data_IF_391056119746
#
_entry.id   IF_391056119746
#
_cell.length_a   1.000
_cell.length_b   1.000
_cell.length_c   1.000
_cell.angle_alpha   90.00
_cell.angle_beta   90.00
_cell.angle_gamma   90.00
#
_symmetry.space_group_name_H-M   'P 1'
#
loop_
_entity.id
_entity.type
_entity.pdbx_description
1 polymer ?
#
# COMPACT_ATOMS: atom_id res chain seq x y z
N UNK A 1 16.01 13.18 5.20
CA UNK A 1 16.06 11.74 5.58
C UNK A 1 16.68 10.82 4.67
N UNK A 2 16.95 9.59 4.79
CA UNK A 2 17.06 8.68 4.25
C UNK A 2 16.71 7.43 4.60
N UNK A 3 16.65 6.50 4.16
CA UNK A 3 15.37 5.41 4.06
C UNK A 3 15.61 4.30 3.23
N UNK A 4 16.38 3.41 4.29
CA UNK A 4 16.52 2.16 3.34
C UNK A 4 15.44 1.25 3.29
N UNK A 5 15.74 1.06 1.97
CA UNK A 5 14.16 1.05 1.10
C UNK A 5 13.84 -0.49 1.23
N UNK A 6 12.61 -0.74 1.30
CA UNK A 6 11.94 -1.67 1.16
C UNK A 6 12.44 -3.58 2.16
N UNK A 7 12.42 -3.03 3.67
CA UNK A 7 13.24 -3.53 4.59
C UNK A 7 11.98 -5.05 4.64
N UNK A 8 12.60 -6.11 4.57
CA UNK A 8 11.57 -7.46 4.90
C UNK A 8 12.81 -8.78 5.17
N UNK A 9 11.79 -9.82 5.29
CA UNK A 9 12.65 -10.96 5.90
C UNK A 9 13.84 -11.30 4.91
N UNK A 10 13.61 -11.35 3.74
CA UNK A 10 14.28 -11.46 2.56
C UNK A 10 15.53 -10.66 1.96
N UNK A 11 15.10 -8.94 2.21
CA UNK A 11 16.33 -8.22 1.72
C UNK A 11 16.89 -7.85 3.25
N UNK A 12 16.71 -7.68 3.99
CA UNK A 12 17.00 -7.75 5.65
C UNK A 12 18.86 -8.00 5.60
N UNK A 13 18.44 -9.76 5.29
CA UNK A 13 20.21 -10.30 5.12
C UNK A 13 21.27 -9.82 4.15
N UNK A 14 20.93 -9.10 3.43
CA UNK A 14 21.37 -8.45 2.00
C UNK A 14 22.52 -7.58 2.19
N UNK A 15 21.13 -6.15 3.01
CA UNK A 15 21.78 -5.49 3.54
C UNK A 15 22.64 -5.62 4.59
N UNK A 16 22.82 -6.08 5.39
CA UNK A 16 23.16 -6.68 6.57
C UNK A 16 24.54 -7.11 5.97
N UNK A 17 24.90 -7.95 4.95
CA UNK A 17 25.82 -8.55 4.18
C UNK A 17 26.56 -7.10 3.06
N UNK A 18 26.05 -6.07 2.78
CA UNK A 18 26.39 -4.92 2.80
C UNK A 18 26.90 -4.14 3.47
N UNK A 19 26.44 -4.12 4.53
CA UNK A 19 27.23 -3.09 6.25
C UNK A 19 25.86 -1.69 5.59
N UNK A 20 25.34 -1.98 4.72
CA UNK A 20 24.08 -0.99 4.49
C UNK A 20 23.52 0.13 5.79
N UNK A 21 23.15 -0.65 6.84
CA UNK A 21 23.11 0.37 8.09
C UNK A 21 23.96 0.78 8.80
N UNK A 22 25.25 0.08 8.73
CA UNK A 22 26.65 0.55 9.17
C UNK A 22 26.68 2.23 8.43
N UNK A 23 27.15 1.83 7.01
CA UNK A 23 27.52 2.95 6.06
C UNK A 23 26.29 3.70 5.99
N UNK A 24 24.80 3.69 6.41
CA UNK A 24 24.08 5.05 6.64
C UNK A 24 24.35 5.82 7.91
N UNK A 25 24.65 5.02 9.23
CA UNK A 25 25.24 5.58 9.92
C UNK A 25 26.29 6.36 10.36
N UNK A 26 27.35 6.16 9.41
CA UNK A 26 28.42 6.62 9.35
C UNK A 26 28.44 7.66 8.29
N UNK A 27 27.25 7.98 6.94
CA UNK A 27 27.30 9.35 6.36
C UNK A 27 25.77 9.70 7.56
N UNK A 28 25.49 9.16 8.10
CA UNK A 28 24.87 10.29 9.34
C UNK A 28 25.93 11.23 10.32
N UNK A 29 27.11 10.80 10.80
CA UNK A 29 27.99 10.71 11.71
C UNK A 29 28.53 12.04 11.00
N UNK A 30 28.90 11.70 9.54
CA UNK A 30 30.03 12.84 8.62
C UNK A 30 28.81 14.07 8.20
N UNK A 31 27.57 14.19 8.83
CA UNK A 31 26.44 15.06 8.61
C UNK A 31 26.57 15.30 6.94
N UNK A 32 26.56 14.44 6.27
CA UNK A 32 25.66 14.04 4.77
C UNK A 32 24.27 13.13 4.28
N UNK A 33 23.79 12.73 5.93
CA UNK A 33 22.59 12.50 5.59
C UNK A 33 22.25 13.44 7.36
N UNK A 34 21.06 13.71 7.39
CA UNK A 34 20.00 14.27 8.39
C UNK A 34 19.32 13.32 9.42
N UNK A 35 18.92 12.40 9.06
CA UNK A 35 17.96 11.41 9.36
C UNK A 35 18.48 9.71 9.05
N UNK A 36 18.06 8.74 9.67
CA UNK A 36 18.60 7.82 9.09
C UNK A 36 17.26 6.46 9.33
N UNK A 37 16.33 5.74 8.06
CA UNK A 37 15.35 5.22 8.81
C UNK A 37 15.10 4.09 7.70
N UNK A 38 13.84 3.46 8.12
CA UNK A 38 13.88 2.41 7.18
C UNK A 38 12.57 2.34 6.26
N UNK A 39 12.44 1.82 5.12
CA UNK A 39 10.67 1.89 4.72
C UNK A 39 10.51 0.13 5.01
N UNK A 40 9.73 -0.36 5.53
CA UNK A 40 9.14 -1.32 5.69
C UNK A 40 7.97 -2.69 5.23
N UNK A 41 7.99 -3.20 4.75
CA UNK A 41 6.84 -4.36 4.07
C UNK A 41 6.97 -5.61 4.29
N UNK A 42 6.56 -5.61 5.79
CA UNK A 42 6.82 -7.67 6.48
C UNK A 42 6.08 -7.61 7.46
N UNK A 43 6.04 -8.49 8.14
CA UNK A 43 5.40 -9.13 9.53
C UNK A 43 5.94 -8.47 11.08
N UNK A 44 5.15 -8.11 11.68
CA UNK A 44 5.45 -7.18 12.97
C UNK A 44 7.16 -7.96 13.56
N UNK A 45 6.84 -9.06 13.69
CA UNK A 45 8.26 -10.02 13.87
C UNK A 45 9.50 -9.55 13.52
N UNK A 46 9.57 -9.32 11.99
CA UNK A 46 10.69 -9.03 11.57
C UNK A 46 11.20 -7.93 11.38
N UNK A 47 10.04 -6.89 11.53
CA UNK A 47 10.35 -5.36 12.02
C UNK A 47 11.16 -5.52 13.56
N UNK A 48 10.14 -6.06 14.48
CA UNK A 48 10.84 -5.98 15.94
C UNK A 48 12.49 -6.77 16.14
N UNK A 49 12.59 -7.59 15.09
CA UNK A 49 13.94 -7.94 14.73
C UNK A 49 15.00 -6.94 14.50
N UNK A 50 14.60 -5.97 13.26
CA UNK A 50 15.37 -4.94 12.77
C UNK A 50 15.84 -4.19 13.46
N UNK A 51 14.40 -3.29 14.65
CA UNK A 51 14.71 -2.39 14.91
C UNK A 51 15.68 -2.95 17.01
N UNK A 52 15.58 -4.42 16.86
CA UNK A 52 16.61 -5.14 17.95
C UNK A 52 17.92 -4.94 17.77
N UNK A 53 18.11 -5.48 16.59
CA UNK A 53 19.47 -5.51 15.65
C UNK A 53 20.00 -4.02 15.44
N UNK A 54 19.37 -3.10 15.01
CA UNK A 54 19.53 -1.78 14.52
C UNK A 54 19.22 -0.50 15.47
N UNK A 55 19.21 -0.10 16.68
CA UNK A 55 17.96 0.20 17.18
C UNK A 55 18.90 2.12 17.00
N UNK A 56 19.92 1.85 15.82
CA UNK A 56 19.84 3.67 15.62
C UNK A 56 18.92 4.03 14.50
N UNK A 57 18.23 2.92 13.76
CA UNK A 57 17.16 3.46 13.33
C UNK A 57 16.43 4.19 13.49
N UNK A 58 16.33 5.85 13.22
CA UNK A 58 15.34 7.33 13.30
C UNK A 58 14.05 7.08 13.69
N UNK A 59 13.41 6.20 12.21
CA UNK A 59 11.94 6.45 11.79
C UNK A 59 11.65 5.45 10.79
N UNK A 60 10.57 4.75 11.08
CA UNK A 60 9.79 3.38 10.23
C UNK A 60 8.97 4.17 9.23
N UNK A 61 8.66 4.25 8.25
CA UNK A 61 7.81 4.07 7.05
C UNK A 61 7.20 2.50 6.67
N UNK A 62 5.75 2.83 7.00
CA UNK A 62 5.25 1.21 7.29
C UNK A 62 4.03 1.70 6.39
N UNK A 63 2.97 0.86 5.80
CA UNK A 63 1.66 0.93 4.93
C UNK A 63 0.59 0.67 6.27
N UNK A 64 -0.05 1.77 6.36
CA UNK A 64 -1.34 2.30 7.53
C UNK A 64 -2.50 2.96 6.97
N UNK A 65 -3.05 1.82 6.82
CA UNK A 65 -4.86 2.43 6.36
C UNK A 65 -5.87 1.37 7.11
N UNK A 66 -7.45 1.56 6.96
CA UNK A 66 -8.40 0.95 7.79
C UNK A 66 -8.74 -0.67 7.02
N UNK A 67 -7.86 -0.63 5.89
CA UNK A 67 -8.27 -1.88 5.80
C UNK A 67 -7.48 -3.28 5.60
N UNK A 68 -6.19 -2.47 5.77
CA UNK A 68 -5.25 -2.92 6.46
C UNK A 68 -4.95 -3.45 7.49
N UNK A 69 -5.43 -2.48 8.22
CA UNK A 69 -5.04 -2.19 10.08
C UNK A 69 -4.81 -3.56 10.59
N UNK A 70 -5.89 -4.52 10.95
CA UNK A 70 -6.11 -5.90 11.09
C UNK A 70 -5.72 -7.46 10.06
N UNK A 71 -5.24 -6.92 8.85
CA UNK A 71 -4.86 -7.72 7.38
C UNK A 71 -3.80 -8.36 8.19
N UNK A 72 -4.25 -10.09 8.29
CA UNK A 72 -2.96 -10.81 8.48
C UNK A 72 -2.15 -11.16 7.38
N UNK A 73 -2.07 -10.29 6.19
CA UNK A 73 -1.19 -10.16 5.39
C UNK A 73 -0.22 -8.85 5.19
N UNK A 74 -0.73 -7.83 6.20
CA UNK A 74 0.20 -6.74 6.58
C UNK A 74 0.24 -6.63 7.88
N UNK A 75 -0.38 -6.63 8.48
CA UNK A 75 -0.52 -6.39 9.85
C UNK A 75 -0.06 -4.78 10.60
N UNK A 76 -1.09 -4.32 9.43
CA UNK A 76 -0.13 -2.89 10.11
C UNK A 76 -0.51 -2.18 11.55
N UNK A 77 -1.33 -2.68 12.08
CA UNK A 77 -1.54 -2.78 13.69
C UNK A 77 -0.48 -2.86 14.58
N UNK A 78 0.19 -4.10 13.78
CA UNK A 78 0.97 -4.90 14.83
C UNK A 78 2.25 -4.17 14.49
N UNK A 79 2.59 -4.12 13.31
CA UNK A 79 3.98 -3.06 13.01
C UNK A 79 4.28 -1.56 13.45
N UNK A 80 2.85 -1.09 13.56
CA UNK A 80 2.53 -0.33 14.22
C UNK A 80 3.14 0.02 15.92
N UNK A 81 2.48 -1.16 16.26
CA UNK A 81 2.87 -1.39 18.21
C UNK A 81 4.54 -1.60 17.89
N UNK A 82 4.79 -2.55 17.31
CA UNK A 82 6.12 -2.82 17.30
C UNK A 82 7.09 -0.95 17.09
N UNK A 83 6.64 -0.42 16.13
CA UNK A 83 7.01 1.15 16.13
C UNK A 83 7.07 1.91 17.54
N UNK A 84 5.76 1.81 18.02
CA UNK A 84 5.79 2.11 19.74
C UNK A 84 6.55 1.54 20.58
N UNK A 85 6.29 0.31 20.54
CA UNK A 85 7.53 -0.56 21.59
C UNK A 85 9.09 -0.11 21.43
N UNK A 86 9.76 0.35 20.26
CA UNK A 86 11.25 0.76 19.74
C UNK A 86 10.85 2.12 20.36
N UNK A 87 9.85 2.63 20.41
CA UNK A 87 10.33 4.30 20.76
C UNK A 87 10.23 5.31 19.39
N UNK A 88 9.83 4.27 18.21
CA UNK A 88 10.42 4.63 16.99
C UNK A 88 9.12 5.39 16.09
N UNK A 89 9.22 7.02 15.96
CA UNK A 89 7.89 7.61 14.84
C UNK A 89 7.83 7.08 13.25
N UNK A 90 6.68 6.99 13.07
CA UNK A 90 5.86 6.90 11.99
C UNK A 90 5.51 7.57 10.82
N UNK A 91 6.18 7.31 9.57
CA UNK A 91 6.03 7.62 8.54
C UNK A 91 5.26 6.59 7.54
N UNK A 92 3.68 7.30 7.30
CA UNK A 92 2.90 6.40 6.84
C UNK A 92 3.06 6.41 4.99
N UNK A 93 3.07 5.64 4.40
CA UNK A 93 2.08 5.14 3.21
C UNK A 93 1.44 4.27 3.12
N UNK A 94 0.81 4.49 1.45
CA UNK A 94 -0.57 3.66 1.05
C UNK A 94 -1.85 4.61 1.85
N UNK A 95 -2.00 5.53 2.50
CA UNK A 95 -3.01 5.47 3.43
C UNK A 95 -4.69 5.57 2.88
N UNK A 96 -4.14 5.36 1.58
CA UNK A 96 -5.43 5.19 0.33
C UNK A 96 -5.29 3.95 -0.66
N UNK A 97 -4.31 3.49 -0.02
CA UNK A 97 -4.29 1.78 -0.76
C UNK A 97 -4.44 1.42 -2.17
N UNK A 98 -3.85 2.52 -2.79
CA UNK A 98 -3.39 2.60 -4.38
C UNK A 98 -4.61 3.30 -5.28
N UNK A 99 -5.44 4.14 -3.97
CA UNK A 99 -6.68 4.83 -4.67
C UNK A 99 -7.97 3.61 -4.44
N UNK A 100 -8.04 2.60 -4.30
CA UNK A 100 -9.06 1.87 -3.59
C UNK A 100 -9.93 2.32 -2.56
N UNK A 101 -9.23 3.20 -1.84
CA UNK A 101 -10.10 3.47 -0.54
C UNK A 101 -10.64 4.57 -0.48
N UNK A 102 -10.42 5.72 -1.81
CA UNK A 102 -11.00 6.65 -2.82
C UNK A 102 -12.28 6.55 -3.51
N UNK A 103 -12.05 5.38 -4.78
CA UNK A 103 -13.32 4.30 -5.64
C UNK A 103 -13.68 2.98 -4.92
N UNK A 104 -14.51 3.29 -3.82
CA UNK A 104 -15.44 2.61 -3.46
C UNK A 104 -16.62 1.98 -3.69
N UNK A 105 -16.97 0.33 -3.39
CA UNK A 105 -17.61 -0.18 -4.48
C UNK A 105 -19.19 0.65 -3.59
N UNK A 106 -20.11 0.61 -4.52
CA UNK A 106 -21.53 1.00 -4.38
C UNK A 106 -22.21 1.05 -3.32
N UNK A 107 -22.05 -0.20 -2.49
CA UNK A 107 -22.46 -0.44 -1.19
C UNK A 107 -21.65 0.16 0.17
N UNK A 108 -20.19 0.56 -0.36
CA UNK A 108 -19.31 1.15 0.95
C UNK A 108 -19.61 2.80 0.58
N UNK A 109 -19.88 3.19 -0.79
CA UNK A 109 -20.20 4.65 -1.14
C UNK A 109 -21.22 5.27 0.13
N UNK A 110 -22.44 4.31 -0.28
CA UNK A 110 -23.81 4.64 0.62
C UNK A 110 -23.51 4.79 1.83
N UNK A 111 -22.44 4.19 2.49
CA UNK A 111 -22.30 4.31 4.17
C UNK A 111 -21.72 5.50 4.21
N UNK A 112 -20.45 6.11 3.67
CA UNK A 112 -19.76 7.72 3.42
C UNK A 112 -20.97 8.08 3.33
N UNK A 113 -21.72 8.38 2.67
CA UNK A 113 -22.48 9.76 2.11
C UNK A 113 -23.52 9.96 3.08
N UNK A 114 -23.80 8.98 4.22
CA UNK A 114 -24.86 8.87 5.30
C UNK A 114 -23.96 10.01 6.21
N UNK A 115 -22.69 10.16 6.37
CA UNK A 115 -21.74 10.77 7.50
C UNK A 115 -22.01 12.25 7.05
N UNK A 116 -22.98 13.02 5.66
CA UNK A 116 -22.66 14.18 5.41
C UNK A 116 -21.61 14.95 5.67
N UNK A 117 -20.19 14.55 4.68
CA UNK A 117 -19.49 15.72 5.18
C UNK A 117 -18.11 14.60 4.44
N UNK A 118 -16.95 15.14 4.72
CA UNK A 118 -15.43 14.79 4.20
C UNK A 118 -15.56 14.01 2.48
N UNK A 119 -14.45 13.94 2.56
CA UNK A 119 -14.17 13.37 1.05
C UNK A 119 -13.02 11.75 1.22
N UNK A 120 -13.65 10.69 0.47
CA UNK A 120 -13.51 9.35 0.70
C UNK A 120 -12.24 9.10 1.38
N UNK A 121 -11.16 9.63 0.57
CA UNK A 121 -9.84 9.91 0.97
C UNK A 121 -9.71 10.98 2.29
N UNK A 122 -10.19 11.69 2.98
CA UNK A 122 -10.49 12.42 3.97
C UNK A 122 -10.84 11.33 5.16
N UNK A 123 -11.67 10.44 5.12
CA UNK A 123 -11.44 9.48 6.17
C UNK A 123 -10.72 8.51 6.12
N UNK A 124 -9.86 8.42 4.81
CA UNK A 124 -8.57 7.06 4.61
C UNK A 124 -7.08 7.72 5.63
N UNK A 125 -6.98 9.18 5.11
CA UNK A 125 -5.87 9.70 5.62
C UNK A 125 -6.42 10.37 7.00
N UNK A 126 -7.27 11.09 7.55
CA UNK A 126 -7.54 10.89 8.99
C UNK A 126 -7.41 9.55 9.87
N UNK A 127 -7.84 9.09 9.40
CA UNK A 127 -7.92 7.44 10.62
C UNK A 127 -6.12 7.29 10.14
N UNK A 128 -5.41 7.50 9.50
CA UNK A 128 -3.79 7.17 9.51
C UNK A 128 -3.25 8.48 10.28
N UNK A 129 -4.08 9.60 10.58
CA UNK A 129 -3.38 10.67 10.99
C UNK A 129 -4.00 10.71 12.52
N UNK A 130 -4.43 9.35 12.77
CA UNK A 130 -5.17 9.81 14.31
C UNK A 130 -4.32 9.23 15.51
N UNK A 131 -3.05 8.77 15.03
CA UNK A 131 -2.37 7.74 15.91
C UNK A 131 -1.30 8.54 16.56
N UNK A 132 -1.07 8.46 17.52
CA UNK A 132 0.13 9.62 18.48
C UNK A 132 1.90 9.28 17.48
N UNK A 133 2.21 8.27 17.03
CA UNK A 133 3.22 7.70 17.12
C UNK A 133 3.63 8.24 15.65
N UNK A 134 2.41 8.36 14.57
CA UNK A 134 2.28 8.75 13.22
C UNK A 134 2.89 10.49 12.99
N UNK A 135 3.81 10.88 12.25
CA UNK A 135 3.97 11.71 12.44
C UNK A 135 3.90 12.24 10.88
N UNK A 136 4.23 11.88 9.86
CA UNK A 136 3.44 12.52 9.00
C UNK A 136 2.88 11.38 7.92
N UNK A 137 1.67 11.61 7.14
CA UNK A 137 0.84 10.99 6.07
C UNK A 137 1.50 11.08 4.73
N UNK A 138 1.80 10.44 4.03
CA UNK A 138 2.20 10.43 2.67
C UNK A 138 0.89 10.07 1.98
N UNK A 139 0.19 11.50 1.27
CA UNK A 139 -1.27 11.26 0.80
C UNK A 139 -1.08 10.86 -0.59
N UNK A 140 -0.18 11.01 -1.28
CA UNK A 140 -0.05 10.95 -3.08
C UNK A 140 -1.15 11.35 -3.61
N UNK A 141 -1.15 12.67 -4.70
CA UNK A 141 -1.73 13.56 -5.02
C UNK A 141 -1.43 13.45 -7.09
N UNK A 142 -2.44 13.52 -7.91
CA UNK A 142 -1.84 13.28 -8.90
C UNK A 142 -1.80 14.86 -9.74
N UNK A 143 -3.68 15.54 -8.99
CA UNK A 143 -4.80 16.64 -9.51
C UNK A 143 -4.60 17.90 -8.43
N UNK A 144 -4.69 18.81 -8.97
CA UNK A 144 -4.65 19.53 -7.78
C UNK A 144 -6.24 19.94 -6.94
N UNK A 145 -7.32 19.21 -7.72
CA UNK A 145 -8.23 19.16 -7.00
C UNK A 145 -7.91 17.94 -5.49
N UNK A 146 -7.09 16.93 -6.06
CA UNK A 146 -7.00 15.90 -4.64
C UNK A 146 -5.77 16.85 -3.37
N UNK A 147 -5.18 18.09 -4.07
CA UNK A 147 -3.81 18.47 -3.63
C UNK A 147 -5.16 19.78 -2.56
N UNK A 148 -6.04 20.28 -3.15
CA UNK A 148 -6.66 21.31 -2.57
C UNK A 148 -7.81 20.09 -1.60
N UNK A 149 -8.08 19.58 -1.70
CA UNK A 149 -8.90 18.58 -0.38
C UNK A 149 -8.14 17.93 0.27
N UNK A 150 -7.29 17.50 -0.17
CA UNK A 150 -6.40 16.78 1.01
C UNK A 150 -5.59 17.72 2.05
N UNK A 151 -5.31 18.66 1.88
CA UNK A 151 -5.06 20.07 2.56
C UNK A 151 -5.91 20.51 3.10
N UNK A 152 -7.15 20.77 2.72
CA UNK A 152 -8.53 21.36 3.50
C UNK A 152 -8.99 20.45 4.60
N UNK A 153 -9.18 19.27 5.13
CA UNK A 153 -9.16 18.52 6.05
C UNK A 153 -7.69 18.15 7.24
N UNK A 154 -6.25 18.50 6.62
CA UNK A 154 -5.34 17.85 7.17
C UNK A 154 -4.61 19.66 7.94
N UNK A 155 -4.79 20.85 7.38
CA UNK A 155 -4.78 22.04 7.59
C UNK A 155 -5.70 22.48 9.28
N UNK A 156 -7.04 21.60 9.16
CA UNK A 156 -7.59 21.88 10.16
C UNK A 156 -7.98 20.43 10.63
N UNK A 157 -6.97 19.85 11.27
CA UNK A 157 -6.99 18.37 11.02
C UNK A 157 -8.15 17.95 12.83
N UNK A 158 -9.03 17.45 12.41
CA UNK A 158 -9.84 16.56 13.37
C UNK A 158 -9.81 15.24 13.87
N UNK A 159 -9.27 14.77 14.73
CA UNK A 159 -9.51 12.82 14.70
C UNK A 159 -10.97 12.31 13.87
N UNK A 160 -11.05 11.21 13.70
CA UNK A 160 -12.30 10.22 13.02
C UNK A 160 -12.90 10.70 14.21
N UNK A 161 -14.76 11.14 14.59
CA UNK A 161 -14.74 10.69 15.49
C UNK A 161 -15.68 9.15 15.71
N UNK A 162 -16.71 8.91 16.54
CA UNK A 162 -17.43 7.62 16.83
C UNK A 162 -17.57 6.68 15.70
N UNK A 163 -19.11 8.11 15.09
CA UNK A 163 -19.85 8.13 14.38
C UNK A 163 -18.37 7.74 12.50
N UNK A 164 -17.50 7.86 12.42
CA UNK A 164 -16.74 7.99 11.74
C UNK A 164 -15.97 6.88 11.68
N UNK A 165 -15.63 6.00 12.82
CA UNK A 165 -14.75 4.90 12.85
C UNK A 165 -15.83 3.96 12.67
N UNK A 166 -17.22 4.05 13.40
CA UNK A 166 -18.19 3.08 12.77
C UNK A 166 -18.47 2.44 11.36
N UNK A 167 -18.60 3.78 10.55
CA UNK A 167 -18.63 3.91 9.13
C UNK A 167 -17.30 3.48 8.34
N UNK A 168 -16.50 3.12 9.13
CA UNK A 168 -14.90 2.78 8.31
C UNK A 168 -14.75 1.37 8.83
N UNK A 169 -15.57 0.91 9.54
CA UNK A 169 -15.84 -0.78 10.18
C UNK A 169 -16.82 -1.21 8.96
N UNK A 170 -18.08 -0.70 8.77
CA UNK A 170 -18.95 -1.15 8.34
C UNK A 170 -18.22 -1.17 6.13
N UNK A 171 -17.38 -0.12 5.84
CA UNK A 171 -16.97 -0.33 4.84
C UNK A 171 -15.62 -1.36 5.10
N UNK A 172 -15.10 -1.42 5.77
CA UNK A 172 -14.11 -3.00 5.75
C UNK A 172 -14.93 -4.42 5.80
N UNK A 173 -15.99 -4.52 6.61
CA UNK A 173 -16.70 -5.55 5.97
C UNK A 173 -17.56 -5.35 4.72
N UNK A 174 -17.68 -4.79 3.69
CA UNK A 174 -18.25 -4.83 2.57
C UNK A 174 -17.23 -4.97 1.75
N UNK A 175 -15.46 -4.49 1.52
CA UNK A 175 -14.43 -4.95 1.38
C UNK A 175 -14.54 -6.50 1.59
N UNK A 176 -14.15 -6.73 2.29
CA UNK A 176 -13.92 -8.20 3.29
C UNK A 176 -14.92 -8.91 2.23
N UNK A 177 -16.42 -8.85 2.11
CA UNK A 177 -17.12 -9.30 1.66
C UNK A 177 -17.07 -9.69 -0.08
N UNK A 178 -16.35 -8.61 -1.14
CA UNK A 178 -15.60 -8.63 -2.11
C UNK A 178 -14.99 -9.61 -3.13
N UNK A 179 -13.93 -10.22 -1.50
CA UNK A 179 -12.76 -10.63 -2.41
C UNK A 179 -11.64 -10.16 -3.10
N UNK A 180 -11.93 -8.92 -3.40
CA UNK A 180 -10.23 -8.55 -4.13
C UNK A 180 -9.16 -8.52 -4.09
N UNK A 181 -8.04 -8.12 -5.33
CA UNK A 181 -7.07 -8.33 -5.04
C UNK A 181 -6.98 -7.40 -4.63
N UNK A 182 -5.74 -8.00 -3.52
CA UNK A 182 -5.02 -6.58 -2.54
C UNK A 182 -4.09 -6.10 -3.23
N UNK A 183 -3.60 -5.68 -4.86
CA UNK A 183 -2.92 -5.01 -5.29
C UNK A 183 -2.58 -3.06 -4.44
N UNK A 184 -1.56 -2.84 -4.69
CA UNK A 184 -1.09 -1.25 -3.98
C UNK A 184 -1.10 -0.59 -5.18
N UNK A 185 -0.78 -1.08 -6.25
CA UNK A 185 -0.51 -0.49 -7.60
C UNK A 185 1.07 0.09 -7.48
N UNK A 186 1.77 -0.60 -6.93
CA UNK A 186 3.23 0.02 -7.01
C UNK A 186 4.15 -0.02 -7.91
N UNK A 187 3.80 -0.86 -8.75
CA UNK A 187 4.64 -0.99 -10.21
C UNK A 187 5.79 -1.85 -10.30
N UNK A 188 6.39 -2.64 -8.50
CA UNK A 188 7.77 -3.03 -8.67
C UNK A 188 7.88 -4.06 -9.34
N UNK A 189 6.34 -4.48 -9.55
CA UNK A 189 6.40 -5.94 -10.43
C UNK A 189 6.50 -5.72 -12.37
N UNK A 190 6.47 -4.41 -12.49
CA UNK A 190 6.75 -4.09 -13.90
C UNK A 190 8.16 -3.39 -13.85
N UNK A 191 8.54 -2.67 -13.03
CA UNK A 191 9.89 -2.16 -13.17
C UNK A 191 11.15 -2.80 -12.85
N UNK A 192 10.71 -3.32 -11.71
CA UNK A 192 12.19 -4.30 -11.50
C UNK A 192 12.15 -5.89 -11.17
N UNK A 193 10.93 -6.58 -12.83
CA UNK A 193 10.81 -8.07 -12.49
C UNK A 193 11.67 -8.07 -13.78
N UNK A 194 11.46 -7.22 -14.78
CA UNK A 194 11.36 -7.49 -16.30
C UNK A 194 10.86 -8.46 -16.80
N UNK A 195 9.48 -8.50 -16.92
CA UNK A 195 8.44 -9.47 -17.16
C UNK A 195 8.57 -9.32 -18.55
N UNK A 196 9.15 -10.88 -19.29
CA UNK A 196 9.51 -11.24 -20.72
C UNK A 196 8.26 -11.01 -21.68
N UNK A 197 6.75 -10.86 -21.38
CA UNK A 197 5.83 -10.74 -21.98
C UNK A 197 5.54 -8.83 -22.00
N UNK A 198 5.84 -8.36 -20.61
CA UNK A 198 5.53 -7.10 -20.76
C UNK A 198 3.96 -7.00 -20.21
N UNK A 199 3.46 -7.90 -19.18
CA UNK A 199 1.94 -7.67 -18.81
C UNK A 199 2.00 -6.58 -17.60
N UNK A 200 1.22 -5.69 -17.77
CA UNK A 200 0.58 -4.77 -17.15
C UNK A 200 0.44 -5.01 -15.65
N UNK A 201 0.82 -6.09 -15.01
CA UNK A 201 0.22 -6.70 -13.84
C UNK A 201 -0.53 -5.68 -12.81
N UNK A 202 -0.40 -4.56 -12.32
CA UNK A 202 -0.89 -3.61 -11.49
C UNK A 202 -2.23 -3.24 -12.44
N UNK A 203 -2.17 -2.92 -13.43
CA UNK A 203 -3.37 -2.34 -14.11
C UNK A 203 -4.44 -3.37 -14.87
N UNK A 204 -3.88 -4.75 -14.95
CA UNK A 204 -4.55 -5.78 -14.81
C UNK A 204 -5.50 -6.09 -13.38
N UNK A 205 -4.94 -6.12 -12.66
CA UNK A 205 -5.20 -6.22 -10.87
C UNK A 205 -5.95 -5.62 -10.61
N UNK A 206 -6.00 -3.83 -10.90
CA UNK A 206 -7.11 -3.01 -10.90
C UNK A 206 -8.30 -3.07 -11.69
N UNK A 207 -7.90 -3.37 -13.22
CA UNK A 207 -8.98 -3.77 -13.98
C UNK A 207 -10.12 -4.37 -13.28
N UNK A 208 -9.30 -6.22 -13.04
CA UNK A 208 -10.52 -7.25 -12.43
C UNK A 208 -10.77 -6.69 -11.19
N UNK A 209 -10.41 -5.92 -9.88
CA UNK A 209 -10.96 -5.42 -9.30
C UNK A 209 -12.20 -4.80 -9.58
N UNK A 210 -11.86 -3.39 -10.62
CA UNK A 210 -13.01 -2.52 -11.24
C UNK A 210 -14.22 -3.46 -11.72
N UNK A 211 -13.75 -4.29 -12.73
CA UNK A 211 -14.84 -5.17 -12.59
C UNK A 211 -15.63 -5.96 -12.11
N UNK A 212 -15.00 -6.61 -11.15
CA UNK A 212 -15.83 -7.65 -10.02
C UNK A 212 -16.34 -6.74 -9.00
N UNK A 213 -16.29 -5.01 -8.50
CA UNK A 213 -16.64 -3.91 -7.35
C UNK A 213 -17.98 -3.58 -8.55
N UNK A 214 -17.70 -2.88 -9.52
CA UNK A 214 -18.93 -2.00 -10.27
C UNK A 214 -19.69 -2.74 -11.45
N UNK A 215 -19.07 -3.77 -11.54
CA UNK A 215 -19.88 -4.46 -12.88
C UNK A 215 -19.27 -3.44 -13.99
N UNK A 216 -18.25 -2.97 -14.42
CA UNK A 216 -17.95 -1.88 -15.27
C UNK A 216 -17.75 -2.74 -16.21
N UNK A 217 -18.38 -2.58 -17.57
CA UNK A 217 -18.25 -2.81 -18.85
C UNK A 217 -17.33 -2.46 -19.75
N UNK A 218 -17.08 -1.37 -19.26
CA UNK A 218 -15.73 -0.65 -19.96
C UNK A 218 -14.51 -1.53 -19.53
N UNK A 219 -14.30 -2.37 -18.03
CA UNK A 219 -13.06 -2.80 -17.57
C UNK A 219 -12.68 -4.06 -18.72
N UNK A 220 -13.57 -4.52 -19.97
CA UNK A 220 -13.55 -5.81 -20.67
C UNK A 220 -12.66 -4.89 -21.70
N UNK A 221 -13.68 -3.59 -22.18
CA UNK A 221 -13.09 -2.68 -23.38
C UNK A 221 -11.63 -2.28 -22.68
N UNK A 222 -11.14 -1.65 -21.79
CA UNK A 222 -10.22 -1.30 -21.61
C UNK A 222 -8.67 -2.40 -21.30
N UNK A 223 -8.91 -3.85 -20.92
CA UNK A 223 -8.65 -4.88 -21.11
C UNK A 223 -8.15 -5.23 -21.97
N UNK A 224 -9.01 -5.10 -22.95
CA UNK A 224 -9.00 -5.71 -24.73
C UNK A 224 -8.35 -4.60 -25.32
N UNK A 225 -8.30 -3.54 -25.15
CA UNK A 225 -7.88 -2.45 -26.28
C UNK A 225 -6.85 -1.57 -25.72
N UNK A 226 -6.74 -1.20 -24.27
CA UNK A 226 -5.81 -0.82 -23.94
C UNK A 226 -4.47 -1.83 -22.74
N UNK A 227 -4.92 -2.42 -22.52
CA UNK A 227 -3.83 -2.77 -21.39
C UNK A 227 -3.02 -3.86 -22.32
N UNK A 228 -4.14 -5.02 -23.17
CA UNK A 228 -3.49 -6.33 -24.08
C UNK A 228 -2.52 -5.86 -25.40
N UNK A 229 -2.84 -4.21 -25.77
CA UNK A 229 -2.26 -3.24 -27.05
C UNK A 229 -0.98 -3.33 -27.37
N UNK A 230 -0.44 -2.98 -26.56
CA UNK A 230 1.06 -2.64 -26.27
C UNK A 230 1.79 -3.74 -25.30
N UNK A 231 1.22 -4.28 -24.45
CA UNK A 231 1.22 -5.14 -23.20
C UNK A 231 0.82 -6.23 -23.62
N UNK A 232 1.79 -7.80 -22.83
CA UNK A 232 0.80 -8.94 -22.46
C UNK A 232 -0.33 -9.25 -22.04
N UNK A 233 -1.33 -10.28 -23.00
CA UNK A 233 -1.94 -10.85 -21.60
C UNK A 233 -1.92 -11.32 -20.46
N UNK A 234 -2.63 -11.50 -19.77
CA UNK A 234 -3.08 -12.57 -18.76
C UNK A 234 -2.15 -13.55 -18.72
N UNK A 235 -3.22 -14.42 -19.39
CA UNK A 235 -3.05 -15.79 -20.12
C UNK A 235 -1.21 -16.14 -20.62
N UNK A 236 -0.99 -14.66 -21.08
CA UNK A 236 0.49 -14.99 -21.88
C UNK A 236 1.45 -15.47 -20.22
N UNK A 237 1.02 -15.31 -19.16
CA UNK A 237 1.95 -15.60 -18.44
C UNK A 237 2.48 -16.89 -18.21
N UNK A 238 4.27 -17.03 -18.50
CA UNK A 238 5.16 -17.94 -18.41
C UNK A 238 5.17 -18.20 -16.86
N UNK A 239 4.50 -17.94 -16.05
CA UNK A 239 4.58 -18.47 -14.55
C UNK A 239 6.43 -18.46 -14.03
N UNK A 240 7.34 -17.41 -14.30
CA UNK A 240 8.56 -17.67 -13.87
C UNK A 240 8.69 -16.91 -12.91
N UNK A 241 7.79 -16.51 -12.32
CA UNK A 241 8.00 -16.00 -10.40
C UNK A 241 8.68 -14.59 -10.55
N UNK A 242 8.91 -13.85 -11.88
CA UNK A 242 10.03 -12.63 -11.14
C UNK A 242 9.59 -11.11 -10.26
N UNK A 243 8.21 -11.41 -10.75
CA UNK A 243 7.30 -10.52 -10.51
C UNK A 243 6.68 -10.70 -8.87
N UNK A 244 6.48 -12.18 -8.51
CA UNK A 244 6.19 -12.07 -6.76
C UNK A 244 7.80 -11.98 -6.25
N UNK A 245 8.77 -12.09 -6.64
CA UNK A 245 10.14 -12.04 -5.50
C UNK A 245 10.62 -10.81 -5.64
N UNK A 246 9.77 -9.28 -6.22
CA UNK A 246 9.82 -8.18 -6.08
C UNK A 246 8.96 -7.24 -5.59
N UNK A 247 7.46 -8.35 -5.28
CA UNK A 247 5.80 -7.88 -5.42
C UNK A 247 6.51 -7.45 -3.49
N UNK A 248 6.29 -6.51 -3.21
CA UNK A 248 6.09 -5.90 -1.43
C UNK A 248 4.96 -6.71 -0.61
N UNK A 249 4.22 -6.91 -1.26
CA UNK A 249 2.26 -7.28 -0.94
C UNK A 249 2.77 -8.93 -1.25
N UNK A 250 4.12 -9.77 -1.13
CA UNK A 250 3.93 -11.23 -1.34
C UNK A 250 3.01 -11.83 -2.21
N UNK A 251 1.90 -10.94 -2.99
CA UNK A 251 1.06 -11.69 -3.81
C UNK A 251 1.60 -12.90 -4.47
N UNK A 252 0.56 -13.87 -5.12
CA UNK A 252 0.60 -14.91 -5.46
C UNK A 252 0.03 -14.38 -7.02
N UNK A 253 0.98 -13.77 -7.87
CA UNK A 253 0.46 -12.47 -8.65
C UNK A 253 0.32 -13.80 -10.36
N UNK A 254 1.12 -14.93 -10.10
CA UNK A 254 0.96 -16.31 -11.04
C UNK A 254 -0.56 -16.45 -11.30
N UNK A 255 -0.54 -16.99 -10.07
CA UNK A 255 -2.36 -17.47 -9.34
C UNK A 255 -3.11 -16.24 -10.01
N UNK A 256 -2.92 -15.01 -9.17
CA UNK A 256 -4.60 -14.25 -9.78
C UNK A 256 -4.08 -13.93 -11.04
N UNK A 257 -3.06 -13.97 -11.99
CA UNK A 257 -3.33 -13.24 -13.20
C UNK A 257 -3.63 -14.27 -14.09
N UNK A 258 -4.00 -16.01 -13.54
CA UNK A 258 -5.13 -16.96 -14.22
C UNK A 258 -6.24 -16.34 -13.74
N UNK A 259 -6.88 -15.57 -12.45
CA UNK A 259 -7.71 -15.88 -12.32
C UNK A 259 -8.23 -14.48 -13.61
N UNK A 260 -7.70 -13.55 -13.52
CA UNK A 260 -7.62 -12.36 -14.17
C UNK A 260 -7.90 -13.09 -15.89
N UNK A 261 -6.98 -13.83 -16.24
CA UNK A 261 -7.36 -14.33 -17.52
C UNK A 261 -8.80 -15.43 -17.70
N UNK A 262 -9.27 -15.36 -16.74
CA UNK A 262 -10.06 -16.79 -16.96
C UNK A 262 -11.63 -15.65 -16.31
N UNK A 263 -11.56 -14.19 -16.35
CA UNK A 263 -12.35 -13.67 -16.15
C UNK A 263 -12.42 -12.52 -17.32
N UNK A 264 -11.90 -12.52 -18.37
CA UNK A 264 -11.46 -11.38 -19.28
C UNK A 264 -11.53 -11.96 -20.94
N UNK A 265 -10.87 -13.38 -20.37
CA UNK A 265 -10.17 -13.69 -21.81
C UNK A 265 -10.93 -14.83 -22.52
N UNK A 266 -12.63 -14.93 -21.93
CA UNK A 266 -13.77 -15.89 -22.42
C UNK A 266 -13.70 -15.78 -23.76
#
# INVERSE_FOLDING_TARGET
FYLMHAQNAQVFPKYKKCRAYETAFELKKEGKVKHVGISFHDKASVLDQILTEYPEVEIVQIQFNYLDYESASVESRKVYEVCVKHDKPVLIMEPVKGGNLVKLPEEAQKIFDDLNGGSNASYAIRFAASFPNNRVVLSGMSSMEQMIDNVSYMENFEPLNETEMDAIRKVCDVFAAKNMIPCTACRYCIEESSCPKKILIPDMFSAYNAKKTFGDWNADFYYNNVLTTDGGKASECLKCGKCERVCPQHLPIRELLGQVAAEFEK
#
